data_IF_268632874476
#
_entry.id   IF_268632874476
#
_cell.length_a   1.000
_cell.length_b   1.000
_cell.length_c   1.000
_cell.angle_alpha   90.00
_cell.angle_beta   90.00
_cell.angle_gamma   90.00
#
_symmetry.space_group_name_H-M   'P 1'
#
loop_
_entity.id
_entity.type
_entity.pdbx_description
1 polymer ?
#
# COMPACT_ATOMS: atom_id res chain seq x y z
N UNK A 1 21.94 -18.96 17.60
CA UNK A 1 21.26 -17.35 17.45
C UNK A 1 21.79 -16.43 17.89
N UNK A 2 23.57 -16.30 17.47
CA UNK A 2 23.81 -14.71 18.13
C UNK A 2 23.61 -13.71 17.07
N UNK A 3 22.54 -12.67 17.83
CA UNK A 3 22.21 -12.06 17.24
C UNK A 3 22.92 -10.45 17.99
N UNK A 4 24.04 -10.68 17.67
CA UNK A 4 25.22 -9.20 18.43
C UNK A 4 24.25 -8.34 17.99
N UNK A 5 24.15 -7.24 19.07
CA UNK A 5 23.63 -5.87 18.46
C UNK A 5 24.83 -5.20 17.67
N UNK A 6 24.35 -5.20 16.16
CA UNK A 6 25.28 -4.09 15.37
C UNK A 6 25.54 -3.08 15.91
N UNK A 7 25.26 -2.29 16.91
CA UNK A 7 26.31 -1.48 17.46
C UNK A 7 27.22 -1.71 18.39
N UNK A 8 27.35 -2.75 19.05
CA UNK A 8 28.45 -3.60 19.88
C UNK A 8 29.92 -4.13 19.24
N UNK A 9 28.88 -4.87 17.93
CA UNK A 9 30.08 -4.81 17.15
C UNK A 9 31.05 -4.25 16.12
N UNK A 10 30.14 -2.35 15.80
CA UNK A 10 31.03 -1.67 15.53
C UNK A 10 31.82 -0.93 16.57
N UNK A 11 31.61 -1.11 17.67
CA UNK A 11 32.62 -0.40 19.00
C UNK A 11 33.68 -1.45 19.12
N UNK A 12 33.49 -2.93 18.85
CA UNK A 12 34.36 -3.71 19.28
C UNK A 12 35.50 -3.15 18.10
N UNK A 13 34.97 -3.32 16.81
CA UNK A 13 35.48 -2.99 15.35
C UNK A 13 36.62 -1.66 15.69
N UNK A 14 35.80 -0.80 16.10
CA UNK A 14 36.43 0.66 16.13
C UNK A 14 37.46 1.14 17.21
N UNK A 15 37.55 -0.13 18.64
CA UNK A 15 38.60 -0.32 19.26
C UNK A 15 39.65 -1.07 18.63
N UNK A 16 39.75 -1.86 17.76
CA UNK A 16 40.57 -3.04 17.67
C UNK A 16 41.33 -1.91 16.54
N UNK A 17 40.93 -1.18 15.79
CA UNK A 17 41.28 -0.74 14.47
C UNK A 17 41.97 0.57 15.41
N UNK A 18 41.71 1.58 16.29
CA UNK A 18 42.45 2.66 17.17
C UNK A 18 43.58 1.84 17.53
N UNK A 19 43.26 0.81 18.39
CA UNK A 19 44.85 0.17 19.14
C UNK A 19 45.51 -0.08 18.22
N UNK A 20 45.28 -0.74 16.90
CA UNK A 20 46.28 -1.16 15.71
C UNK A 20 46.94 0.57 15.40
N UNK A 21 46.29 1.49 15.16
CA UNK A 21 46.54 2.61 14.74
C UNK A 21 47.08 3.18 15.53
N UNK A 22 47.27 3.32 16.94
CA UNK A 22 47.89 3.57 17.82
C UNK A 22 49.20 2.99 18.35
N UNK A 23 49.03 1.66 18.37
CA UNK A 23 50.40 0.93 18.07
C UNK A 23 51.35 1.01 16.84
N UNK A 24 50.95 1.14 15.72
CA UNK A 24 51.45 1.61 14.32
C UNK A 24 52.04 3.03 14.77
N UNK A 25 51.32 3.79 14.84
CA UNK A 25 52.04 5.24 15.38
C UNK A 25 52.90 5.33 16.13
N UNK A 26 52.95 4.90 17.24
CA UNK A 26 53.72 4.45 18.44
C UNK A 26 54.88 3.64 18.02
N UNK A 27 55.03 2.75 17.58
CA UNK A 27 55.93 1.53 16.61
C UNK A 27 56.58 2.62 15.36
N UNK A 28 56.01 3.56 15.02
CA UNK A 28 56.28 4.30 13.66
C UNK A 28 57.39 5.47 14.27
N UNK A 29 56.79 5.97 15.32
CA UNK A 29 57.60 7.09 16.44
C UNK A 29 58.91 6.65 16.44
N UNK A 30 58.79 5.52 17.08
CA UNK A 30 60.29 4.79 17.60
C UNK A 30 61.25 4.13 16.78
N UNK A 31 60.55 3.74 15.26
CA UNK A 31 61.47 3.61 14.29
C UNK A 31 61.83 4.69 13.13
N UNK A 32 60.82 5.93 13.60
CA UNK A 32 61.81 7.07 12.93
C UNK A 32 63.12 7.00 13.44
N UNK A 33 64.39 6.31 12.77
CA UNK A 33 65.66 7.09 13.04
C UNK A 33 66.42 8.33 12.56
N UNK A 34 66.96 9.13 13.62
CA UNK A 34 67.97 10.39 13.44
C UNK A 34 68.67 10.63 12.48
N UNK A 35 69.06 9.36 11.42
CA UNK A 35 69.20 9.48 10.09
C UNK A 35 69.23 9.98 9.10
N UNK A 36 68.07 10.46 8.83
CA UNK A 36 66.88 10.83 7.55
C UNK A 36 67.89 11.91 6.81
N UNK A 37 68.49 10.80 5.87
CA UNK A 37 69.49 12.11 4.79
C UNK A 37 70.97 11.90 4.60
N UNK A 38 71.63 10.63 5.53
CA UNK A 38 73.11 10.05 5.58
C UNK A 38 73.07 9.47 4.50
N UNK A 39 72.67 8.62 3.62
CA UNK A 39 72.90 7.66 2.85
C UNK A 39 72.29 8.27 1.50
N UNK A 40 73.23 8.13 0.75
CA UNK A 40 73.61 8.32 -0.74
C UNK A 40 72.99 6.31 -1.49
N UNK A 41 71.48 6.13 -0.80
CA UNK A 41 71.15 5.09 -1.55
C UNK A 41 71.47 5.34 -3.37
N UNK A 42 71.69 4.07 -4.02
CA UNK A 42 71.74 3.96 -4.90
C UNK A 42 69.94 4.07 -5.40
N UNK A 43 69.62 5.15 -6.77
CA UNK A 43 68.54 5.11 -7.48
C UNK A 43 68.17 3.83 -7.83
N UNK A 44 66.67 3.40 -7.08
CA UNK A 44 66.09 1.92 -6.80
C UNK A 44 65.92 1.49 -7.75
N UNK A 45 66.31 1.75 -9.12
CA UNK A 45 66.15 0.89 -10.62
C UNK A 45 67.87 1.00 -10.49
N UNK A 46 68.71 1.36 -10.08
CA UNK A 46 70.31 1.20 -10.62
C UNK A 46 70.75 -0.44 -8.85
N UNK A 47 69.99 -0.15 -8.35
CA UNK A 47 70.27 -1.57 -7.04
C UNK A 47 69.88 -2.74 -7.72
N UNK A 48 71.00 -3.55 -7.43
CA UNK A 48 71.07 -4.92 -8.16
C UNK A 48 69.38 -5.86 -7.39
N UNK A 49 68.96 -6.48 -8.12
CA UNK A 49 68.12 -6.65 -8.53
C UNK A 49 67.94 -8.31 -7.22
N UNK A 50 67.02 -8.59 -6.75
CA UNK A 50 67.37 -10.05 -6.10
C UNK A 50 68.05 -10.83 -7.00
N UNK A 51 68.81 -12.02 -6.09
CA UNK A 51 69.24 -12.98 -7.00
C UNK A 51 68.66 -14.37 -7.16
N UNK A 52 68.47 -15.35 -7.98
CA UNK A 52 67.55 -16.31 -7.82
C UNK A 52 67.55 -16.85 -7.11
N UNK A 53 68.31 -17.18 -5.76
CA UNK A 53 68.00 -17.94 -4.98
C UNK A 53 67.25 -17.13 -3.71
N UNK A 54 67.47 -15.88 -3.47
CA UNK A 54 66.07 -14.91 -3.07
C UNK A 54 64.55 -14.85 -3.90
N UNK A 55 64.76 -14.76 -4.67
CA UNK A 55 63.55 -14.72 -5.77
C UNK A 55 62.97 -16.44 -5.64
N UNK A 56 63.21 -17.11 -5.61
CA UNK A 56 62.98 -18.62 -5.74
C UNK A 56 62.42 -19.52 -4.37
N UNK A 57 63.42 -18.58 -3.31
CA UNK A 57 63.11 -19.28 -2.33
C UNK A 57 62.13 -17.67 -1.67
N UNK A 58 63.01 -17.11 -0.39
CA UNK A 58 61.63 -15.96 0.50
C UNK A 58 60.89 -15.46 -0.25
N UNK A 59 61.48 -14.75 -1.28
CA UNK A 59 60.16 -14.35 -2.12
C UNK A 59 59.37 -14.67 -2.69
N UNK A 60 59.62 -15.60 -3.23
CA UNK A 60 58.33 -16.60 -4.05
C UNK A 60 57.25 -17.30 -2.62
N UNK A 61 58.18 -17.66 -1.98
CA UNK A 61 56.97 -17.96 -0.78
C UNK A 61 56.32 -17.06 -0.07
N UNK A 62 56.39 -16.02 -0.10
CA UNK A 62 55.68 -14.80 0.85
C UNK A 62 54.89 -14.55 -0.28
N UNK A 63 54.65 -14.49 -1.73
CA UNK A 63 53.87 -13.98 -2.66
C UNK A 63 52.97 -15.07 -2.85
N UNK A 64 53.08 -16.77 -2.94
CA UNK A 64 52.85 -17.68 -2.44
C UNK A 64 51.08 -17.49 -1.65
N UNK A 65 52.33 -17.55 -0.05
CA UNK A 65 51.30 -17.48 0.70
C UNK A 65 50.43 -16.50 0.68
N UNK A 66 50.78 -14.98 0.34
CA UNK A 66 49.56 -14.18 -0.19
C UNK A 66 48.45 -14.76 -0.94
N UNK A 67 49.13 -15.14 -2.12
CA UNK A 67 48.32 -16.35 -3.35
C UNK A 67 46.89 -17.11 -2.19
N UNK A 68 47.88 -17.85 -1.57
CA UNK A 68 46.98 -18.54 -0.60
C UNK A 68 45.86 -17.85 0.13
N UNK A 69 46.25 -17.28 1.07
CA UNK A 69 45.40 -16.10 1.50
C UNK A 69 44.17 -15.86 1.08
N UNK A 70 44.52 -15.07 -0.36
CA UNK A 70 43.25 -14.39 -1.11
C UNK A 70 42.47 -15.80 -1.65
N UNK A 71 42.83 -16.57 -1.74
CA UNK A 71 42.17 -18.02 -2.78
C UNK A 71 41.22 -18.17 -1.10
N UNK A 72 42.09 -18.37 0.18
CA UNK A 72 41.15 -18.88 1.14
C UNK A 72 40.11 -18.05 1.25
N UNK A 73 40.44 -16.71 1.26
CA UNK A 73 39.29 -15.08 1.58
C UNK A 73 38.37 -15.63 0.03
N UNK A 74 38.53 -15.94 -1.44
CA UNK A 74 37.39 -16.30 -1.79
C UNK A 74 36.33 -17.55 -1.62
N UNK A 75 37.52 -18.39 -1.32
CA UNK A 75 36.95 -20.27 -1.35
C UNK A 75 35.98 -20.44 -0.15
N UNK A 76 36.52 -19.77 0.89
CA UNK A 76 35.81 -19.38 2.16
C UNK A 76 34.79 -18.17 2.54
N UNK A 77 35.08 -17.22 1.76
CA UNK A 77 33.89 -15.57 2.20
C UNK A 77 33.25 -15.46 0.66
N UNK A 78 33.17 -16.14 -0.23
CA UNK A 78 32.17 -16.32 -1.14
C UNK A 78 30.74 -16.90 -1.19
N UNK A 79 31.64 -18.30 -0.53
CA UNK A 79 30.19 -19.57 -0.05
C UNK A 79 29.80 -18.82 1.09
N UNK A 80 30.40 -18.28 2.38
CA UNK A 80 29.45 -17.68 3.40
C UNK A 80 28.70 -15.89 3.02
N UNK A 81 29.44 -15.39 1.67
CA UNK A 81 28.79 -14.64 1.48
C UNK A 81 27.15 -15.13 0.27
N UNK A 82 27.21 -16.10 -0.19
CA UNK A 82 26.10 -16.52 -0.67
C UNK A 82 24.99 -17.17 0.33
N UNK A 83 25.64 -18.21 1.39
CA UNK A 83 24.90 -17.94 2.84
C UNK A 83 23.89 -17.28 3.07
N UNK A 84 24.55 -15.91 3.22
CA UNK A 84 24.16 -14.53 3.56
C UNK A 84 23.11 -14.38 2.87
N UNK A 85 23.19 -14.37 1.67
CA UNK A 85 22.76 -13.65 0.89
C UNK A 85 21.38 -13.72 0.49
N UNK A 86 20.45 -14.23 1.15
CA UNK A 86 18.85 -14.58 1.51
C UNK A 86 18.28 -13.69 1.98
N UNK A 87 19.55 -13.82 3.47
CA UNK A 87 18.76 -12.82 4.50
C UNK A 87 18.79 -11.29 4.40
N UNK A 88 20.12 -10.86 3.90
CA UNK A 88 20.57 -9.48 3.11
C UNK A 88 19.69 -8.93 1.92
N UNK A 89 19.31 -9.89 1.10
CA UNK A 89 17.80 -9.96 0.53
C UNK A 89 16.43 -9.41 0.88
N UNK A 90 16.38 -10.11 1.71
CA UNK A 90 14.95 -9.84 2.76
C UNK A 90 15.12 -8.73 3.74
N UNK A 91 16.06 -8.30 3.60
CA UNK A 91 15.90 -7.26 4.67
C UNK A 91 16.42 -6.11 3.58
N UNK A 92 16.64 -6.26 2.47
CA UNK A 92 16.72 -4.88 1.52
C UNK A 92 15.07 -4.83 1.10
N UNK A 93 14.42 -5.54 1.08
CA UNK A 93 12.78 -5.27 0.80
C UNK A 93 12.00 -5.23 1.81
N UNK A 94 12.53 -5.57 3.10
CA UNK A 94 11.66 -4.82 4.34
C UNK A 94 11.96 -3.32 4.23
N UNK A 95 13.49 -3.36 4.41
CA UNK A 95 13.82 -1.52 4.38
C UNK A 95 12.97 -1.06 3.24
N UNK A 96 12.97 -1.37 1.81
CA UNK A 96 12.72 -0.81 0.56
C UNK A 96 11.07 -0.58 1.40
N UNK A 97 10.15 -1.39 2.05
CA UNK A 97 8.71 -1.34 2.02
C UNK A 97 8.60 -0.78 3.06
N UNK A 98 9.31 -0.29 4.33
CA UNK A 98 9.01 0.52 5.16
C UNK A 98 9.80 2.50 4.74
N UNK A 99 10.70 2.28 4.14
CA UNK A 99 10.56 3.88 3.31
C UNK A 99 9.43 3.98 2.41
N UNK A 100 8.96 3.07 1.64
CA UNK A 100 7.88 3.45 0.58
C UNK A 100 6.73 3.54 1.41
N UNK A 101 6.39 2.70 2.98
CA UNK A 101 5.67 3.14 3.51
C UNK A 101 5.73 4.77 4.23
N UNK A 102 6.56 4.99 4.27
CA UNK A 102 7.06 6.87 5.04
C UNK A 102 6.80 7.48 4.05
N UNK A 103 7.26 7.24 2.79
CA UNK A 103 6.98 8.39 1.55
C UNK A 103 5.29 8.57 1.45
N UNK A 104 4.67 6.99 1.79
CA UNK A 104 3.31 7.74 1.07
C UNK A 104 2.39 7.90 2.28
N UNK A 105 3.19 7.52 3.52
CA UNK A 105 2.65 8.66 4.93
C UNK A 105 2.62 10.10 4.74
N UNK A 106 3.73 10.82 4.67
CA UNK A 106 4.04 12.02 3.73
C UNK A 106 2.91 12.43 3.30
N UNK A 107 2.87 11.92 2.11
CA UNK A 107 1.84 12.23 0.94
C UNK A 107 0.67 12.19 1.17
N UNK A 108 0.07 11.76 1.81
CA UNK A 108 -1.28 11.47 2.72
C UNK A 108 -1.59 12.69 3.44
N UNK A 109 -0.53 12.65 4.16
CA UNK A 109 -0.38 13.91 4.92
C UNK A 109 -1.35 15.10 4.98
N UNK A 110 -1.96 16.05 5.42
CA UNK A 110 -2.48 17.62 5.26
C UNK A 110 -1.48 18.50 5.02
N UNK A 111 -2.30 19.15 3.89
CA UNK A 111 -1.15 20.49 3.29
C UNK A 111 -0.88 21.07 4.16
N UNK A 112 -0.92 21.39 5.40
CA UNK A 112 -0.19 21.85 6.61
C UNK A 112 0.75 21.28 6.86
N UNK A 113 0.86 20.32 6.88
CA UNK A 113 2.39 19.32 6.62
C UNK A 113 2.63 18.81 5.54
N UNK A 114 2.55 19.49 4.24
CA UNK A 114 3.65 19.12 2.98
C UNK A 114 2.69 18.11 2.05
N UNK A 115 2.04 17.97 2.85
CA UNK A 115 1.00 16.09 2.09
C UNK A 115 0.00 16.70 0.71
N UNK A 116 -0.92 15.86 0.73
CA UNK A 116 -2.19 16.17 -0.49
C UNK A 116 -3.05 16.38 -0.04
N UNK A 117 -3.30 16.06 1.31
CA UNK A 117 -4.88 16.14 2.41
C UNK A 117 -5.61 15.29 1.74
N UNK A 118 -5.11 13.89 1.62
CA UNK A 118 -5.76 12.87 1.47
C UNK A 118 -6.70 12.38 2.65
N UNK A 119 -5.46 12.54 3.97
CA UNK A 119 -6.16 12.45 5.48
C UNK A 119 -6.99 13.33 6.03
N UNK A 120 -7.18 14.86 4.89
CA UNK A 120 -7.97 16.06 5.49
C UNK A 120 -9.13 15.53 5.02
N UNK A 121 -9.88 14.98 3.62
CA UNK A 121 -10.83 14.42 3.36
C UNK A 121 -11.29 12.91 4.23
N UNK A 122 -10.78 12.27 4.14
CA UNK A 122 -10.74 10.90 4.04
C UNK A 122 -10.47 10.50 5.71
N UNK A 123 -10.45 11.23 6.80
CA UNK A 123 -11.09 10.75 8.20
C UNK A 123 -9.21 10.85 9.08
N UNK A 124 -8.48 11.62 8.47
CA UNK A 124 -7.06 11.84 9.16
C UNK A 124 -6.18 10.52 8.71
N UNK A 125 -5.35 10.03 9.42
CA UNK A 125 -4.17 9.44 9.00
C UNK A 125 -4.25 7.90 8.86
N UNK A 126 -5.58 7.20 9.47
CA UNK A 126 -6.46 6.41 9.60
C UNK A 126 -6.92 6.18 8.82
N UNK A 127 -7.67 6.68 7.57
CA UNK A 127 -8.47 7.33 6.73
C UNK A 127 -10.15 6.12 7.05
N UNK A 128 -10.50 7.14 8.12
CA UNK A 128 -11.64 6.06 8.71
C UNK A 128 -12.94 6.52 7.94
N UNK A 129 -12.71 7.58 6.68
CA UNK A 129 -13.87 8.46 6.31
C UNK A 129 -14.23 9.45 6.96
N UNK A 130 -14.89 10.52 5.84
CA UNK A 130 -14.48 12.15 6.18
C UNK A 130 -15.60 12.69 5.56
N UNK A 131 -15.15 14.00 5.77
CA UNK A 131 -16.36 15.21 4.60
C UNK A 131 -15.23 16.20 3.34
N UNK A 132 -15.32 16.53 2.56
CA UNK A 132 -14.99 17.28 2.05
C UNK A 132 -15.88 18.31 1.26
N UNK A 133 -15.42 19.82 1.30
CA UNK A 133 -16.39 20.70 0.80
C UNK A 133 -16.30 20.49 -0.22
N UNK A 134 -17.37 20.57 -1.10
CA UNK A 134 -17.42 20.87 -2.87
C UNK A 134 -18.88 21.49 -3.43
N UNK A 135 -18.51 22.65 -4.74
CA UNK A 135 -19.43 23.13 -4.96
C UNK A 135 -20.60 22.06 -6.14
N UNK A 136 -21.81 22.37 -5.47
CA UNK A 136 -22.60 21.81 -6.30
C UNK A 136 -23.38 22.63 -6.97
N UNK A 137 -23.65 22.78 -8.34
CA UNK A 137 -24.62 23.91 -9.46
C UNK A 137 -25.85 22.61 -9.30
N UNK A 138 -27.06 23.75 -9.17
CA UNK A 138 -28.63 23.56 -9.54
C UNK A 138 -28.59 23.47 -11.10
N UNK A 139 -28.87 22.36 -11.78
CA UNK A 139 -29.24 22.40 -12.95
C UNK A 139 -30.33 23.34 -13.15
N UNK A 140 -31.00 23.46 -12.61
CA UNK A 140 -33.03 24.26 -12.64
C UNK A 140 -32.23 25.67 -12.48
N UNK A 141 -31.54 26.20 -11.75
CA UNK A 141 -31.38 27.70 -11.35
C UNK A 141 -30.13 28.51 -11.93
N UNK A 142 -29.03 27.36 -11.81
CA UNK A 142 -27.73 27.70 -11.52
C UNK A 142 -26.76 28.26 -10.80
N UNK A 143 -27.10 27.80 -9.37
CA UNK A 143 -26.91 28.09 -8.52
C UNK A 143 -25.99 27.63 -8.19
N UNK A 144 -24.70 27.83 -7.26
CA UNK A 144 -23.40 26.99 -6.82
C UNK A 144 -23.80 27.21 -5.49
N UNK A 145 -23.96 26.01 -4.77
CA UNK A 145 -24.29 25.96 -3.13
C UNK A 145 -22.92 24.68 -2.83
N UNK A 146 -21.88 25.63 -1.97
CA UNK A 146 -21.14 24.80 -0.87
C UNK A 146 -21.84 23.46 0.22
N UNK A 147 -21.42 22.32 -0.66
CA UNK A 147 -21.98 21.00 0.27
C UNK A 147 -20.83 20.33 0.90
N UNK A 148 -21.19 19.67 1.79
CA UNK A 148 -20.04 18.63 2.76
C UNK A 148 -20.54 17.33 1.73
N UNK A 149 -19.03 17.12 1.14
CA UNK A 149 -19.40 15.51 0.34
C UNK A 149 -18.93 14.73 1.22
N UNK A 150 -19.11 13.53 1.66
CA UNK A 150 -18.89 12.20 2.09
C UNK A 150 -17.63 11.46 1.09
N UNK A 151 -16.75 11.49 1.91
CA UNK A 151 -15.76 11.16 1.22
C UNK A 151 -15.30 9.34 2.00
N UNK A 152 -15.54 8.36 1.33
CA UNK A 152 -15.30 6.94 2.09
C UNK A 152 -14.21 6.54 2.57
N UNK A 153 -14.66 5.81 3.95
CA UNK A 153 -13.59 5.23 4.47
C UNK A 153 -12.18 4.71 3.52
N UNK A 154 -11.10 4.71 3.58
CA UNK A 154 -9.68 3.94 2.82
C UNK A 154 -9.35 2.96 3.75
N UNK A 155 -9.44 2.81 4.86
CA UNK A 155 -8.90 1.87 5.36
C UNK A 155 -10.03 0.22 5.46
N UNK A 156 -10.79 0.12 4.71
CA UNK A 156 -11.21 -0.64 4.07
C UNK A 156 -11.70 -0.80 2.45
N UNK A 157 -10.29 -0.06 1.95
CA UNK A 157 -10.44 0.20 0.24
C UNK A 157 -10.16 -1.32 -0.47
N UNK A 158 -9.64 -1.82 -0.05
CA UNK A 158 -8.40 -3.27 -0.28
C UNK A 158 -10.08 -4.40 -0.50
N UNK A 159 -10.73 -3.76 0.50
CA UNK A 159 -12.15 -5.15 0.47
C UNK A 159 -13.15 -4.58 -0.79
N UNK A 160 -13.16 -3.92 -1.49
CA UNK A 160 -13.78 -3.37 -2.55
C UNK A 160 -13.22 -3.04 -3.95
N UNK A 161 -12.02 -3.25 -3.71
CA UNK A 161 -11.46 -3.35 -5.03
C UNK A 161 -10.32 -3.68 -5.18
N UNK A 162 -9.65 -4.09 -6.31
CA UNK A 162 -8.26 -4.79 -6.67
C UNK A 162 -6.97 -3.27 -6.10
N UNK A 163 -5.83 -3.35 -6.72
CA UNK A 163 -4.84 -2.66 -5.96
C UNK A 163 -4.80 -1.68 -7.45
N UNK A 164 -5.17 -2.38 -8.70
CA UNK A 164 -4.76 -1.95 -9.61
C UNK A 164 -6.03 -0.92 -10.27
N UNK A 165 -7.46 -1.16 -9.45
CA UNK A 165 -8.83 -0.27 -9.58
C UNK A 165 -8.22 0.86 -8.34
N UNK A 166 -7.86 0.44 -7.39
CA UNK A 166 -7.44 1.71 -6.33
C UNK A 166 -6.20 3.21 -6.73
N UNK A 167 -5.42 2.12 -7.86
CA UNK A 167 -4.56 3.22 -8.78
C UNK A 167 -5.00 3.28 -9.73
N UNK A 168 -6.18 3.25 -10.52
CA UNK A 168 -6.89 3.60 -11.25
C UNK A 168 -7.67 5.15 -10.33
N UNK A 169 -8.02 4.77 -9.41
CA UNK A 169 -8.84 5.63 -9.14
C UNK A 169 -8.14 6.95 -8.38
N UNK A 170 -6.77 7.01 -7.91
CA UNK A 170 -5.72 7.36 -7.52
C UNK A 170 -5.27 8.27 -9.25
N UNK A 171 -4.98 7.65 -10.33
CA UNK A 171 -4.61 8.17 -11.32
C UNK A 171 -5.43 9.31 -11.63
N UNK A 172 -6.40 8.94 -11.59
CA UNK A 172 -7.53 9.71 -12.74
C UNK A 172 -9.24 10.47 -12.32
N UNK A 173 -8.65 10.07 -10.54
CA UNK A 173 -10.37 10.59 -9.88
C UNK A 173 -11.15 10.31 -9.97
N UNK A 174 -12.21 10.22 -9.26
CA UNK A 174 -13.48 10.25 -9.31
C UNK A 174 -14.28 11.54 -10.04
N UNK A 175 -14.59 11.27 -11.12
CA UNK A 175 -15.76 12.87 -12.07
C UNK A 175 -16.97 13.13 -11.19
N UNK A 176 -17.12 14.21 -10.99
CA UNK A 176 -18.61 14.68 -10.19
C UNK A 176 -18.38 14.15 -8.82
N UNK A 177 -17.11 14.77 -8.28
CA UNK A 177 -17.18 14.36 -6.57
C UNK A 177 -15.78 15.00 -6.15
N UNK A 178 -15.26 15.92 -5.11
CA UNK A 178 -14.00 16.59 -4.80
C UNK A 178 -12.88 15.60 -4.97
N UNK A 179 -12.80 14.17 -5.53
CA UNK A 179 -11.96 13.21 -5.56
C UNK A 179 -11.15 13.54 -6.86
N UNK A 180 -10.27 14.52 -7.16
CA UNK A 180 -9.51 15.02 -8.51
C UNK A 180 -8.57 13.47 -8.76
N UNK A 181 -7.96 13.85 -9.88
CA UNK A 181 -6.73 13.08 -10.77
C UNK A 181 -5.34 13.24 -9.58
N UNK A 182 -4.74 12.37 -9.02
CA UNK A 182 -3.50 12.49 -8.06
C UNK A 182 -2.33 12.48 -9.02
N UNK A 183 -2.78 10.91 -9.78
CA UNK A 183 -1.78 10.94 -10.68
C UNK A 183 -1.18 10.84 -12.21
N UNK A 184 -0.06 11.34 -12.69
CA UNK A 184 0.42 11.93 -13.42
C UNK A 184 0.04 11.39 -15.03
N UNK A 185 -0.58 10.20 -14.58
CA UNK A 185 -1.37 9.25 -16.08
C UNK A 185 -2.77 10.17 -15.98
N UNK A 186 -3.46 10.39 -14.86
CA UNK A 186 -4.52 11.80 -15.29
C UNK A 186 -4.24 12.64 -15.46
N UNK A 187 -3.19 13.65 -15.17
CA UNK A 187 -2.61 14.64 -15.33
C UNK A 187 -2.73 15.36 -13.77
N UNK A 188 -2.57 14.61 -12.60
CA UNK A 188 -2.56 14.97 -11.50
C UNK A 188 -0.78 15.23 -11.48
N UNK A 189 -0.58 16.25 -10.01
CA UNK A 189 0.75 15.91 -9.67
C UNK A 189 1.70 15.11 -9.25
N UNK A 190 1.04 13.96 -8.92
CA UNK A 190 2.14 12.65 -8.20
C UNK A 190 2.42 11.67 -9.80
N UNK A 191 3.83 11.48 -9.31
CA UNK A 191 4.35 10.31 -10.46
C UNK A 191 3.98 9.12 -10.24
N UNK A 192 4.30 8.27 -11.13
CA UNK A 192 3.86 6.70 -10.75
C UNK A 192 4.43 6.42 -9.71
N UNK A 193 5.73 6.60 -9.35
CA UNK A 193 6.19 5.94 -7.87
C UNK A 193 5.78 6.89 -6.70
N UNK A 194 5.10 8.15 -6.80
CA UNK A 194 4.17 8.40 -5.81
C UNK A 194 3.22 7.78 -5.68
N UNK A 195 2.45 7.50 -6.47
CA UNK A 195 1.09 6.44 -6.57
C UNK A 195 1.75 5.33 -5.94
N UNK A 196 2.68 4.05 -6.07
CA UNK A 196 3.34 3.20 -5.92
C UNK A 196 3.15 3.27 -4.20
N UNK A 197 4.00 4.55 -3.61
CA UNK A 197 4.14 4.63 -2.36
C UNK A 197 3.08 4.98 -1.13
N UNK A 198 2.11 6.11 -2.08
CA UNK A 198 0.87 5.89 -1.49
C UNK A 198 0.10 4.39 -1.08
N UNK A 199 0.07 3.99 -2.05
CA UNK A 199 -0.69 2.26 -2.30
C UNK A 199 0.10 1.55 -1.12
N UNK A 200 1.47 1.13 -0.98
CA UNK A 200 1.72 1.04 0.33
C UNK A 200 1.80 1.51 1.46
N UNK A 201 1.31 2.73 1.50
CA UNK A 201 0.86 3.07 2.95
C UNK A 201 -0.58 3.19 3.00
N UNK A 202 -1.82 3.15 2.09
CA UNK A 202 -2.72 2.74 1.97
C UNK A 202 -3.02 1.11 2.95
N UNK A 203 -2.20 0.33 2.13
CA UNK A 203 -1.84 -1.22 2.85
C UNK A 203 -1.70 -1.36 4.17
N UNK A 204 -0.89 -0.33 4.96
CA UNK A 204 -0.65 -0.47 6.03
C UNK A 204 -1.75 0.07 6.82
N UNK A 205 -2.40 0.80 6.09
CA UNK A 205 -3.51 1.73 7.44
C UNK A 205 -4.85 0.40 7.60
N UNK A 206 -5.03 -0.17 6.61
CA UNK A 206 -6.41 -1.53 6.54
C UNK A 206 -6.87 -2.10 7.66
N UNK A 207 -8.05 -2.20 7.72
CA UNK A 207 -8.29 -3.32 8.68
C UNK A 207 -8.06 -4.52 8.29
N UNK A 208 -7.30 -5.35 9.66
CA UNK A 208 -7.17 -6.44 9.58
C UNK A 208 -8.04 -7.72 8.79
N UNK A 209 -8.04 -8.67 8.14
CA UNK A 209 -9.03 -9.40 7.82
C UNK A 209 -9.36 -10.47 8.67
N UNK A 210 -10.36 -11.36 9.13
CA UNK A 210 -10.25 -12.47 9.80
C UNK A 210 -10.63 -13.58 8.58
N UNK A 211 -9.90 -14.76 9.38
CA UNK A 211 -10.27 -15.90 8.34
C UNK A 211 -9.65 -16.33 7.28
N UNK A 212 -8.82 -15.70 6.99
CA UNK A 212 -8.03 -15.67 5.92
C UNK A 212 -7.22 -17.22 5.90
N UNK A 213 -7.22 -17.93 4.27
CA UNK A 213 -6.91 -19.19 4.50
C UNK A 213 -5.36 -19.41 4.60
N UNK A 214 -4.71 -18.26 3.74
CA UNK A 214 -2.96 -18.00 3.68
C UNK A 214 -2.83 -16.93 4.87
N UNK A 215 -1.20 -16.80 5.31
CA UNK A 215 -0.67 -15.99 6.28
C UNK A 215 -0.62 -14.69 5.73
N UNK A 216 -0.95 -14.04 4.56
CA UNK A 216 -0.92 -13.24 4.01
C UNK A 216 -2.45 -12.31 3.81
N UNK A 217 -3.18 -11.29 4.49
CA UNK A 217 -3.89 -10.26 4.46
C UNK A 217 -5.00 -10.07 3.19
N UNK A 218 -3.51 -9.56 2.20
CA UNK A 218 -3.99 -8.94 1.09
C UNK A 218 -2.91 -9.11 0.07
N UNK A 219 -3.74 -9.83 -0.83
CA UNK A 219 -2.96 -10.85 -1.61
C UNK A 219 -3.03 -9.72 -3.19
N UNK A 220 -1.82 -9.77 -3.96
CA UNK A 220 -1.68 -9.01 -5.11
C UNK A 220 -2.39 -8.79 -6.46
N UNK A 221 -2.89 -10.22 -6.71
CA UNK A 221 -3.94 -10.66 -8.03
C UNK A 221 -5.02 -11.02 -7.20
N UNK A 222 -5.47 -10.73 -5.95
CA UNK A 222 -6.46 -10.90 -5.73
C UNK A 222 -7.73 -9.76 -6.06
N UNK A 223 -9.16 -9.77 -6.45
CA UNK A 223 -10.08 -9.28 -6.84
C UNK A 223 -11.16 -9.51 -6.22
N UNK A 224 -11.21 -8.72 -5.02
CA UNK A 224 -11.11 -7.44 -4.34
C UNK A 224 -9.71 -7.89 -3.95
N UNK A 225 -8.32 -7.29 -2.99
CA UNK A 225 -6.97 -7.20 -2.93
C UNK A 225 -6.98 -7.99 -1.74
N UNK A 226 -8.09 -8.57 -0.88
CA UNK A 226 -8.23 -9.20 0.38
C UNK A 226 -7.81 -10.60 0.07
N UNK A 227 -7.25 -11.80 0.91
CA UNK A 227 -7.06 -13.16 1.13
C UNK A 227 -8.24 -13.93 0.77
N UNK A 228 -7.81 -15.05 0.26
CA UNK A 228 -9.51 -15.90 0.25
C UNK A 228 -9.72 -16.34 1.58
N UNK A 229 -10.73 -16.56 1.61
CA UNK A 229 -11.62 -16.38 3.07
C UNK A 229 -11.70 -15.49 3.92
N UNK A 230 -11.01 -14.69 3.76
CA UNK A 230 -11.10 -13.36 4.31
C UNK A 230 -12.11 -12.57 4.64
N UNK A 231 -12.55 -12.36 5.97
CA UNK A 231 -13.90 -10.79 6.04
C UNK A 231 -13.62 -9.71 6.94
N UNK A 232 -14.08 -9.00 6.59
CA UNK A 232 -14.38 -7.63 8.03
C UNK A 232 -14.21 -8.66 9.55
N UNK A 233 -13.72 -7.91 10.29
CA UNK A 233 -13.65 -8.35 11.79
C UNK A 233 -14.95 -8.20 11.88
N UNK A 234 -15.26 -9.24 13.60
CA UNK A 234 -16.52 -9.14 13.42
C UNK A 234 -17.17 -7.61 14.43
N UNK A 235 -16.15 -7.04 14.90
CA UNK A 235 -16.39 -5.78 15.65
C UNK A 235 -17.19 -4.75 14.76
N UNK A 236 -16.39 -4.69 12.98
CA UNK A 236 -17.02 -4.19 12.14
C UNK A 236 -18.41 -4.52 11.66
N UNK A 237 -18.81 -5.83 11.40
CA UNK A 237 -19.97 -6.56 11.24
C UNK A 237 -20.79 -6.58 12.49
N UNK A 238 -21.10 -6.30 13.58
CA UNK A 238 -22.07 -5.74 14.76
C UNK A 238 -21.95 -4.10 14.40
N UNK A 239 -21.15 -3.61 14.31
CA UNK A 239 -20.90 -1.71 13.51
C UNK A 239 -22.00 -1.84 12.59
N UNK A 240 -22.12 -2.57 11.22
CA UNK A 240 -22.90 -2.34 10.30
C UNK A 240 -24.01 -3.32 10.63
N UNK A 241 -24.64 -3.77 11.38
CA UNK A 241 -25.59 -4.66 12.25
C UNK A 241 -26.31 -3.10 13.14
N UNK A 242 -25.51 -3.12 13.65
CA UNK A 242 -26.18 -1.82 15.18
C UNK A 242 -26.26 -0.57 13.80
N UNK A 243 -26.43 -0.19 13.00
CA UNK A 243 -26.02 0.63 11.54
C UNK A 243 -27.78 0.21 11.28
N UNK A 244 -27.61 -0.56 10.58
CA UNK A 244 -28.94 -1.53 10.36
C UNK A 244 -30.41 -1.62 11.19
N UNK A 245 -30.11 -1.67 12.70
CA UNK A 245 -30.69 -1.44 13.77
C UNK A 245 -31.27 -0.38 14.20
N UNK A 246 -30.99 0.63 13.95
CA UNK A 246 -31.15 1.84 14.24
C UNK A 246 -31.42 2.43 12.78
N UNK A 247 -31.09 2.72 11.73
CA UNK A 247 -31.92 2.56 10.88
C UNK A 247 -33.45 2.01 10.66
N UNK A 248 -33.57 0.66 11.29
CA UNK A 248 -35.10 0.18 10.84
C UNK A 248 -35.59 1.18 12.29
N UNK A 249 -35.32 1.05 13.16
CA UNK A 249 -35.88 2.28 14.61
C UNK A 249 -35.84 3.14 13.96
N UNK A 250 -35.58 3.84 12.69
CA UNK A 250 -35.83 5.50 12.54
C UNK A 250 -36.94 5.62 11.65
N UNK A 251 -36.96 4.04 10.75
CA UNK A 251 -37.25 4.04 9.48
C UNK A 251 -38.78 2.90 9.75
N UNK A 252 -40.00 2.68 10.39
CA UNK A 252 -40.84 1.35 10.66
C UNK A 252 -41.41 1.39 9.48
N UNK A 253 -41.19 -0.30 8.95
CA UNK A 253 -41.58 -0.49 7.70
C UNK A 253 -40.69 -0.55 6.38
N UNK A 254 -39.50 -0.36 6.51
CA UNK A 254 -37.83 -0.12 5.94
C UNK A 254 -37.90 -1.70 6.50
N UNK A 255 -36.94 -2.53 4.79
CA UNK A 255 -36.57 -3.50 5.23
C UNK A 255 -34.75 -3.80 5.24
N UNK A 256 -34.23 -4.42 5.94
CA UNK A 256 -32.42 -4.61 5.87
C UNK A 256 -32.03 -4.41 4.69
N UNK A 257 -32.57 -4.39 3.50
CA UNK A 257 -31.51 -3.94 2.26
C UNK A 257 -31.85 -2.21 1.90
N UNK A 258 -33.27 -1.92 2.33
CA UNK A 258 -32.96 -0.87 2.49
C UNK A 258 -32.04 0.13 3.40
N UNK A 259 -31.97 -0.81 4.74
CA UNK A 259 -31.19 0.19 5.39
C UNK A 259 -29.69 -0.12 5.37
N UNK A 260 -29.12 -1.38 4.26
CA UNK A 260 -27.88 -1.32 4.04
C UNK A 260 -27.81 -0.16 2.79
N UNK A 261 -28.42 -0.15 1.75
CA UNK A 261 -28.47 0.56 0.51
C UNK A 261 -27.94 1.95 1.12
N UNK A 262 -28.96 2.46 2.11
CA UNK A 262 -28.51 4.12 2.69
C UNK A 262 -27.80 4.04 3.58
N UNK A 263 -26.98 3.07 3.76
CA UNK A 263 -26.05 3.01 5.29
C UNK A 263 -25.04 4.17 5.35
N UNK A 264 -25.13 5.13 5.99
CA UNK A 264 -24.00 6.31 6.18
C UNK A 264 -23.19 5.65 6.79
N UNK A 265 -22.43 5.07 7.82
CA UNK A 265 -21.42 4.20 8.34
C UNK A 265 -19.46 4.45 7.60
N UNK A 266 -19.08 4.99 8.50
CA UNK A 266 -17.84 5.11 7.45
C UNK A 266 -17.82 5.95 6.38
N UNK A 267 -18.66 6.76 6.43
CA UNK A 267 -18.77 8.04 5.11
C UNK A 267 -19.56 7.59 3.90
N UNK A 268 -20.26 6.30 4.30
CA UNK A 268 -20.83 6.14 3.09
C UNK A 268 -20.07 4.93 2.84
N UNK A 269 -19.03 4.36 3.59
CA UNK A 269 -18.36 3.24 2.26
C UNK A 269 -19.07 2.02 1.83
N UNK A 270 -19.98 1.49 2.62
CA UNK A 270 -20.65 0.56 2.44
C UNK A 270 -22.17 0.94 1.86
N UNK A 271 -21.87 1.92 1.34
CA UNK A 271 -23.62 2.23 0.87
C UNK A 271 -23.70 2.33 -0.54
N UNK A 272 -24.44 1.42 -1.29
CA UNK A 272 -24.97 1.41 -2.36
C UNK A 272 -25.40 2.57 -3.24
N UNK A 273 -26.57 3.51 -2.07
CA UNK A 273 -27.12 5.00 -2.51
C UNK A 273 -26.05 5.88 -3.15
N UNK A 274 -24.85 5.64 -2.45
CA UNK A 274 -23.84 6.67 -2.98
C UNK A 274 -23.34 6.89 -4.04
N UNK A 275 -23.87 5.78 -4.88
CA UNK A 275 -23.52 6.12 -6.46
C UNK A 275 -24.68 5.64 -6.79
N UNK A 276 -26.03 5.01 -6.65
CA UNK A 276 -27.35 4.84 -7.55
C UNK A 276 -28.02 5.89 -7.10
N UNK A 277 -28.35 6.56 -5.72
CA UNK A 277 -28.74 7.81 -5.50
C UNK A 277 -28.57 8.99 -6.06
N UNK A 278 -28.65 9.81 -5.97
CA UNK A 278 -28.37 11.14 -7.00
C UNK A 278 -28.35 12.29 -5.49
N UNK A 279 -27.56 13.32 -5.40
CA UNK A 279 -27.29 13.64 -3.79
C UNK A 279 -27.07 12.87 -2.92
N UNK A 280 -27.17 11.50 -2.20
CA UNK A 280 -27.07 11.10 -1.44
C UNK A 280 -25.92 10.94 -0.40
N UNK A 281 -24.55 11.26 -1.55
CA UNK A 281 -22.87 11.38 -1.36
C UNK A 281 -22.83 12.98 -0.65
N UNK A 282 -24.00 13.83 -0.24
CA UNK A 282 -23.69 15.42 0.26
C UNK A 282 -25.33 15.65 0.90
N UNK A 283 -25.23 14.65 1.54
CA UNK A 283 -26.84 14.71 2.69
C UNK A 283 -27.71 15.64 1.75
N UNK A 284 -28.28 15.21 0.45
CA UNK A 284 -29.61 15.67 -0.04
C UNK A 284 -29.96 15.02 -0.88
N UNK A 285 -30.09 13.47 -0.58
CA UNK A 285 -30.40 12.56 -1.35
C UNK A 285 -32.18 12.83 -1.95
N UNK A 286 -32.00 12.56 -3.75
CA UNK A 286 -33.21 12.87 -4.37
C UNK A 286 -33.72 11.70 -4.16
N UNK A 287 -34.48 11.09 -5.59
CA UNK A 287 -35.49 9.88 -5.45
C UNK A 287 -34.34 8.77 -5.32
N UNK A 288 -34.46 8.05 -4.58
CA UNK A 288 -33.57 6.46 -4.07
C UNK A 288 -33.21 5.35 -5.40
N UNK A 289 -32.40 5.12 -5.55
CA UNK A 289 -31.56 4.43 -6.98
C UNK A 289 -32.01 4.73 -8.72
N UNK A 290 -32.44 5.77 -8.61
CA UNK A 290 -32.80 6.29 -9.30
C UNK A 290 -31.29 6.86 -10.48
N UNK A 291 -30.50 6.53 -10.21
CA UNK A 291 -28.56 6.65 -11.07
C UNK A 291 -28.36 7.57 -10.51
N UNK A 292 -26.70 8.01 -10.41
CA UNK A 292 -26.11 9.03 -10.46
C UNK A 292 -24.78 8.99 -10.75
N UNK A 293 -23.62 8.55 -10.42
CA UNK A 293 -22.13 7.84 -10.65
C UNK A 293 -23.02 6.17 -11.08
N UNK A 294 -23.58 5.59 -10.64
CA UNK A 294 -24.24 4.02 -11.27
C UNK A 294 -25.62 4.31 -11.88
N UNK A 295 -25.63 3.39 -12.69
CA UNK A 295 -27.20 3.39 -13.53
C UNK A 295 -28.08 3.22 -12.72
N UNK A 296 -29.14 3.63 -13.32
CA UNK A 296 -30.90 3.68 -12.45
C UNK A 296 -31.07 2.02 -12.04
N UNK A 297 -31.47 2.00 -11.05
CA UNK A 297 -31.94 0.63 -10.89
C UNK A 297 -33.81 0.07 -10.57
N UNK A 298 -34.10 1.61 -10.20
CA UNK A 298 -35.59 1.71 -10.44
C UNK A 298 -36.57 1.32 -11.76
N UNK A 299 -37.76 1.25 -11.56
CA UNK A 299 -38.82 0.37 -12.63
C UNK A 299 -38.75 -0.52 -12.98
N UNK A 300 -37.80 -1.53 -12.82
CA UNK A 300 -37.45 -3.33 -13.13
C UNK A 300 -36.43 -3.11 -14.32
N UNK A 301 -35.76 -1.91 -13.95
CA UNK A 301 -33.98 -1.72 -14.54
C UNK A 301 -33.13 -3.06 -14.46
N UNK A 302 -33.25 -3.08 -12.98
CA UNK A 302 -32.65 -4.62 -12.44
C UNK A 302 -33.28 -5.38 -12.96
N UNK A 303 -33.87 -5.98 -12.71
CA UNK A 303 -34.68 -7.08 -13.48
C UNK A 303 -34.01 -7.72 -14.50
N UNK A 304 -34.20 -6.36 -15.54
CA UNK A 304 -34.12 -6.89 -16.59
C UNK A 304 -32.46 -6.70 -16.91
N UNK A 305 -31.75 -6.29 -16.80
CA UNK A 305 -30.40 -6.16 -16.21
C UNK A 305 -29.65 -7.79 -15.77
N UNK A 306 -30.69 -8.35 -14.84
CA UNK A 306 -30.38 -9.11 -13.90
C UNK A 306 -31.90 -10.21 -13.75
N UNK A 307 -31.86 -11.35 -14.66
CA UNK A 307 -33.12 -12.23 -14.67
C UNK A 307 -32.67 -13.26 -13.58
N UNK A 308 -31.44 -13.28 -13.67
CA UNK A 308 -31.47 -14.20 -12.18
C UNK A 308 -31.01 -13.58 -11.10
N UNK A 309 -31.63 -13.91 -9.85
CA UNK A 309 -31.28 -13.32 -8.53
C UNK A 309 -29.83 -13.52 -8.15
N UNK A 310 -29.57 -14.55 -8.71
CA UNK A 310 -27.95 -15.32 -8.06
C UNK A 310 -26.75 -14.84 -8.30
N UNK A 311 -27.24 -14.17 -10.05
CA UNK A 311 -26.20 -13.83 -11.20
C UNK A 311 -26.34 -12.27 -9.69
N UNK A 312 -27.02 -11.47 -9.87
CA UNK A 312 -27.00 -10.12 -9.00
C UNK A 312 -26.39 -10.24 -7.71
N UNK A 313 -26.74 -11.39 -6.99
CA UNK A 313 -25.68 -11.66 -5.61
C UNK A 313 -24.23 -11.93 -6.01
N UNK A 314 -23.90 -12.70 -6.93
CA UNK A 314 -22.84 -12.96 -7.81
C UNK A 314 -21.97 -11.50 -7.95
N UNK A 315 -22.65 -10.46 -8.52
CA UNK A 315 -22.02 -9.70 -9.01
C UNK A 315 -21.93 -8.60 -7.57
N UNK A 316 -22.79 -7.95 -6.97
CA UNK A 316 -22.66 -7.45 -5.48
C UNK A 316 -21.38 -8.08 -4.74
N UNK A 317 -21.08 -9.61 -4.76
CA UNK A 317 -20.20 -10.13 -3.83
C UNK A 317 -18.68 -9.74 -4.18
N UNK A 318 -18.65 -9.64 -5.83
CA UNK A 318 -16.89 -10.01 -6.76
C UNK A 318 -17.01 -8.09 -7.29
N UNK A 319 -18.10 -6.90 -7.41
CA UNK A 319 -17.97 -5.92 -7.66
C UNK A 319 -17.91 -6.34 -9.13
N UNK A 320 -17.68 -5.11 -9.93
CA UNK A 320 -17.27 -4.95 -11.66
C UNK A 320 -15.89 -4.99 -11.62
N UNK A 321 -15.49 -5.65 -12.76
CA UNK A 321 -14.28 -5.30 -13.24
C UNK A 321 -14.07 -4.67 -14.56
N UNK A 322 -13.02 -4.21 -14.98
CA UNK A 322 -12.85 -3.51 -16.46
C UNK A 322 -12.88 -4.60 -17.11
N UNK A 323 -13.51 -4.37 -18.07
CA UNK A 323 -13.92 -4.64 -19.76
C UNK A 323 -14.64 -6.36 -19.31
N UNK A 324 -15.14 -6.83 -18.09
CA UNK A 324 -15.85 -8.20 -18.05
C UNK A 324 -17.40 -7.98 -18.06
N UNK A 325 -17.96 -8.80 -18.68
CA UNK A 325 -19.00 -8.63 -18.75
C UNK A 325 -19.83 -9.36 -17.62
N UNK A 326 -20.65 -8.49 -17.34
CA UNK A 326 -21.77 -8.49 -16.12
C UNK A 326 -23.46 -8.60 -16.86
N UNK A 327 -24.39 -9.34 -16.23
CA UNK A 327 -25.86 -9.44 -16.15
C UNK A 327 -25.97 -9.99 -17.80
N UNK A 328 -27.13 -9.01 -18.29
CA UNK A 328 -27.53 -9.73 -19.42
C UNK A 328 -26.68 -9.13 -20.70
N UNK A 329 -26.06 -8.15 -20.69
CA UNK A 329 -25.38 -6.99 -21.64
C UNK A 329 -24.00 -6.13 -20.77
N UNK A 330 -24.58 -5.88 -19.63
CA UNK A 330 -23.73 -5.03 -19.23
C UNK A 330 -21.65 -5.47 -19.26
N UNK A 331 -21.17 -4.04 -19.08
CA UNK A 331 -19.73 -4.52 -19.13
C UNK A 331 -19.03 -3.57 -17.75
N UNK A 332 -18.33 -4.28 -17.48
CA UNK A 332 -17.86 -3.45 -15.88
C UNK A 332 -16.76 -2.47 -16.22
N UNK A 333 -16.60 -1.51 -15.41
CA UNK A 333 -15.98 -0.80 -15.73
C UNK A 333 -14.53 -0.92 -14.14
N UNK A 334 -14.75 -1.85 -13.74
CA UNK A 334 -13.86 -1.75 -12.01
C UNK A 334 -14.31 -0.91 -10.91
N UNK A 335 -15.56 0.13 -10.91
CA UNK A 335 -16.02 0.71 -10.33
C UNK A 335 -17.06 0.73 -9.24
N UNK A 336 -17.74 -0.26 -9.98
CA UNK A 336 -18.81 -0.86 -9.05
C UNK A 336 -18.23 -1.98 -7.50
N UNK A 337 -18.03 -1.82 -6.35
CA UNK A 337 -17.32 -1.99 -5.41
C UNK A 337 -17.80 -3.45 -4.84
N UNK A 338 -16.66 -4.50 -4.50
CA UNK A 338 -17.51 -5.76 -4.17
C UNK A 338 -17.62 -5.42 -2.55
N UNK A 339 -18.61 -6.64 -2.42
CA UNK A 339 -19.25 -6.86 -0.92
C UNK A 339 -18.95 -8.22 -0.36
N UNK A 340 -18.62 -9.21 -0.68
CA UNK A 340 -18.48 -9.99 -0.62
C UNK A 340 -17.66 -10.69 0.96
N UNK A 341 -16.89 -9.57 0.90
CA UNK A 341 -15.79 -9.50 1.99
C UNK A 341 -15.95 -9.02 3.19
N UNK A 342 -17.18 -7.84 3.05
CA UNK A 342 -17.76 -6.75 3.61
C UNK A 342 -19.11 -7.33 4.45
N UNK A 343 -19.94 -7.61 3.58
CA UNK A 343 -21.31 -8.45 3.95
C UNK A 343 -21.48 -9.41 4.09
N UNK A 344 -22.27 -10.19 5.24
CA UNK A 344 -22.84 -11.57 4.76
C UNK A 344 -23.84 -11.77 3.52
N UNK A 345 -23.94 -13.18 3.38
CA UNK A 345 -25.02 -13.74 2.19
C UNK A 345 -26.41 -13.19 2.56
N UNK A 346 -26.97 -13.24 3.34
CA UNK A 346 -27.84 -12.64 3.72
C UNK A 346 -28.53 -11.27 3.40
N UNK A 347 -27.25 -10.46 4.11
CA UNK A 347 -27.18 -9.18 3.76
C UNK A 347 -27.44 -8.74 2.41
N UNK A 348 -26.45 -9.49 1.84
CA UNK A 348 -26.64 -9.12 0.07
C UNK A 348 -27.41 -9.96 -0.14
N UNK A 349 -28.53 -10.50 -0.03
CA UNK A 349 -29.15 -10.80 -0.57
C UNK A 349 -30.62 -10.20 -0.18
N UNK A 350 -30.67 -9.21 0.97
CA UNK A 350 -31.82 -8.43 1.05
C UNK A 350 -31.54 -7.40 0.68
N UNK A 351 -30.40 -6.77 0.32
CA UNK A 351 -29.93 -5.72 -0.59
C UNK A 351 -30.74 -6.13 -2.25
N UNK A 352 -30.24 -7.33 -2.43
CA UNK A 352 -30.52 -7.55 -3.82
C UNK A 352 -32.54 -7.73 -3.73
N UNK A 353 -32.73 -8.14 -2.75
CA UNK A 353 -34.39 -8.07 -3.17
C UNK A 353 -35.00 -6.66 -2.59
N UNK A 354 -34.30 -5.98 -2.22
CA UNK A 354 -35.04 -4.50 -1.82
C UNK A 354 -34.67 -3.75 -3.26
N UNK A 355 -33.44 -3.83 -3.95
CA UNK A 355 -33.54 -3.13 -5.34
C UNK A 355 -33.85 -3.98 -6.31
N UNK A 356 -34.46 -5.17 -6.19
CA UNK A 356 -35.47 -5.79 -7.26
C UNK A 356 -36.65 -5.17 -7.05
N UNK A 357 -37.35 -4.64 -5.86
CA UNK A 357 -38.61 -4.64 -5.77
C UNK A 357 -38.52 -2.67 -5.92
N UNK A 358 -37.96 -2.30 -6.38
CA UNK A 358 -37.72 -0.39 -7.28
C UNK A 358 -38.42 -0.93 -8.39
#
# INVERSE_FOLDING_TARGET
>A
MIALNTSAVAWVIFVLISIGWIAYFVLNQFSARRELGSEVEMAPNRKPYYDDEVLEGRRLERMQVLGVLLLVTVVVGLPLAWAFEPSRQAGAKAGMTERFRWWGEELFMPTAKGGFNCSGCHGGMNGGGGQAPYAVTDPKTGEVKSVNWYAPALNTVFYRFSEEEVRFILNYGRPFSPMPAWGSPGGGPMTVQNIETLLVYLKSIQVKPEGCLTPDNFVKDADPFVCDGGTLPQSNKTDIQSAVDAYLTQHPGASEGEALFNSDLASGAYSCARCHTPGWSYGSPGVTAQGAFGWNLTGGATNAHFPNEQDMITFIKNGSANGKKYGVQGQGSGRMPAFGHLLTEAQIKAIVEYVRGL
#
